data_IF_555710690786
#
_entry.id   IF_555710690786
#
_cell.length_a   1.000
_cell.length_b   1.000
_cell.length_c   1.000
_cell.angle_alpha   90.00
_cell.angle_beta   90.00
_cell.angle_gamma   90.00
#
_symmetry.space_group_name_H-M   'P 1'
#
loop_
_entity.id
_entity.type
_entity.pdbx_description
1 polymer ?
#
# COMPACT_ATOMS: atom_id res chain seq x y z
N UNK A 1 11.56 -20.06 37.53
CA UNK A 1 11.04 -19.69 36.08
C UNK A 1 11.95 -19.35 35.08
N UNK A 2 11.78 -20.07 33.86
CA UNK A 2 12.97 -19.83 33.14
C UNK A 2 11.72 -18.97 32.03
N UNK A 3 12.89 -17.90 31.34
CA UNK A 3 12.30 -16.89 30.09
C UNK A 3 12.32 -17.24 29.38
N UNK A 4 11.02 -17.68 28.84
CA UNK A 4 10.90 -18.14 27.25
C UNK A 4 11.64 -17.35 26.38
N UNK A 5 12.52 -17.67 25.83
CA UNK A 5 13.24 -16.81 24.39
C UNK A 5 12.16 -16.67 23.39
N UNK A 6 11.22 -15.42 23.15
CA UNK A 6 10.38 -15.73 21.84
C UNK A 6 11.58 -16.44 20.36
N UNK A 7 11.32 -17.38 19.89
CA UNK A 7 11.82 -17.89 18.60
C UNK A 7 12.03 -16.65 17.44
N UNK A 8 13.41 -16.46 17.49
CA UNK A 8 14.09 -15.61 16.29
C UNK A 8 13.36 -15.87 14.95
N UNK A 9 12.55 -15.32 14.05
CA UNK A 9 11.81 -15.39 13.12
C UNK A 9 12.86 -15.37 12.34
N UNK A 10 13.82 -16.43 11.73
CA UNK A 10 14.77 -16.04 10.67
C UNK A 10 14.11 -16.38 9.36
N UNK A 11 14.40 -15.03 9.05
CA UNK A 11 14.02 -14.35 7.61
C UNK A 11 15.01 -15.16 6.68
N UNK A 12 14.78 -15.66 5.44
CA UNK A 12 15.50 -16.05 4.39
C UNK A 12 16.01 -15.34 3.34
N UNK A 13 17.46 -14.31 3.24
CA UNK A 13 17.44 -13.34 3.35
C UNK A 13 18.62 -13.34 1.74
N UNK A 14 17.87 -13.23 0.27
CA UNK A 14 18.61 -12.93 -0.83
C UNK A 14 19.95 -12.18 -0.76
N UNK A 15 20.53 -11.07 -0.01
CA UNK A 15 21.86 -10.23 0.56
C UNK A 15 21.67 -10.11 2.30
N UNK A 16 22.90 -10.97 2.15
CA UNK A 16 23.27 -10.71 4.13
C UNK A 16 24.17 -9.49 4.40
N UNK A 17 24.16 -8.55 3.55
CA UNK A 17 25.28 -7.10 3.77
C UNK A 17 24.57 -5.60 3.16
N UNK A 18 23.35 -5.69 2.92
CA UNK A 18 22.83 -4.48 3.18
C UNK A 18 22.83 -3.98 4.31
N UNK A 19 23.02 -2.72 4.48
CA UNK A 19 23.39 -1.90 5.90
C UNK A 19 21.83 -1.65 6.46
N UNK A 20 20.77 -1.66 5.32
CA UNK A 20 19.69 -0.77 6.26
C UNK A 20 18.76 -2.43 6.44
N UNK A 21 18.87 -3.51 6.41
CA UNK A 21 18.87 -4.39 6.81
C UNK A 21 19.34 -5.13 8.33
N UNK A 22 20.63 -4.55 8.43
CA UNK A 22 21.50 -4.71 9.60
C UNK A 22 20.99 -3.69 10.12
N UNK A 23 20.54 -2.28 9.91
CA UNK A 23 19.94 -1.48 10.86
C UNK A 23 18.56 -1.67 11.33
N UNK A 24 17.66 -1.99 10.30
CA UNK A 24 16.13 -2.47 11.18
C UNK A 24 16.23 -4.21 11.40
N UNK A 25 17.27 -4.98 11.71
CA UNK A 25 17.37 -6.27 12.57
C UNK A 25 17.56 -5.53 14.39
N UNK A 26 18.76 -5.11 13.85
CA UNK A 26 19.58 -4.28 15.14
C UNK A 26 18.08 -3.38 16.58
N UNK A 27 17.30 -3.00 15.33
CA UNK A 27 16.37 -2.21 15.85
C UNK A 27 15.41 -3.15 16.32
N UNK A 28 14.78 -3.92 15.45
CA UNK A 28 14.03 -5.08 15.78
C UNK A 28 14.48 -5.40 17.08
N UNK A 29 15.73 -5.83 16.95
CA UNK A 29 15.65 -7.08 18.26
C UNK A 29 15.85 -5.98 19.60
N UNK A 30 15.55 -5.26 19.74
CA UNK A 30 15.33 -4.19 20.74
C UNK A 30 13.83 -4.09 21.58
N UNK A 31 13.24 -4.49 20.69
CA UNK A 31 11.56 -4.86 20.95
C UNK A 31 11.31 -5.93 21.50
N UNK A 32 10.50 -5.41 23.09
CA UNK A 32 10.37 -6.02 24.09
C UNK A 32 9.09 -6.97 23.76
N UNK A 33 8.41 -8.23 24.38
CA UNK A 33 6.96 -8.37 24.63
C UNK A 33 6.08 -7.58 24.45
N UNK A 34 6.47 -7.27 26.03
CA UNK A 34 5.11 -5.74 26.17
C UNK A 34 5.04 -4.49 25.24
N UNK A 35 6.03 -4.13 24.52
CA UNK A 35 5.92 -3.28 23.97
C UNK A 35 5.50 -3.77 22.31
N UNK A 36 5.32 -4.87 22.52
CA UNK A 36 4.51 -5.86 21.14
C UNK A 36 3.19 -5.81 21.61
N UNK A 37 2.56 -5.92 22.98
CA UNK A 37 1.14 -6.09 23.70
C UNK A 37 0.81 -4.50 23.41
N UNK A 38 1.64 -3.49 23.43
CA UNK A 38 1.05 -2.08 23.54
C UNK A 38 0.57 -1.96 22.44
N UNK A 39 1.62 -2.37 21.21
CA UNK A 39 1.20 -2.18 19.83
C UNK A 39 0.20 -2.47 19.02
N UNK A 40 0.24 -3.68 19.54
CA UNK A 40 -1.33 -4.50 19.45
C UNK A 40 -2.53 -3.92 20.13
N UNK A 41 -2.70 -3.32 21.38
CA UNK A 41 -3.28 -3.04 21.92
C UNK A 41 -4.04 -1.22 20.85
N UNK A 42 -2.68 -0.86 20.81
CA UNK A 42 -3.14 0.56 19.94
C UNK A 42 -3.57 0.14 18.58
N UNK A 43 -3.17 -0.58 17.57
CA UNK A 43 -3.85 -1.43 16.61
C UNK A 43 -5.02 -1.50 16.59
N UNK A 44 -5.50 -2.37 17.65
CA UNK A 44 -6.83 -3.07 17.75
C UNK A 44 -7.83 -1.73 18.24
N UNK A 45 -7.23 -0.52 19.01
CA UNK A 45 -7.92 0.78 19.02
C UNK A 45 -8.16 1.55 17.54
N UNK A 46 -7.17 1.62 17.25
CA UNK A 46 -7.21 2.27 15.67
C UNK A 46 -8.31 1.58 14.72
N UNK A 47 -8.46 0.34 14.90
CA UNK A 47 -9.11 -0.03 14.00
C UNK A 47 -10.76 0.11 14.80
N UNK A 48 -10.99 -0.17 15.69
CA UNK A 48 -12.54 0.30 16.14
C UNK A 48 -12.95 1.92 15.52
N UNK A 49 -12.01 2.72 15.70
CA UNK A 49 -12.32 3.61 15.06
C UNK A 49 -12.82 4.00 13.45
N UNK A 50 -11.65 3.30 12.83
CA UNK A 50 -11.91 3.12 11.61
C UNK A 50 -13.22 2.25 11.40
N UNK A 51 -13.73 1.24 11.75
CA UNK A 51 -14.91 0.49 11.80
C UNK A 51 -16.32 1.71 12.15
N UNK A 52 -16.35 2.33 13.25
CA UNK A 52 -17.00 3.47 12.89
C UNK A 52 -17.02 4.46 12.31
N UNK A 53 -15.69 4.81 11.78
CA UNK A 53 -16.06 5.87 10.74
C UNK A 53 -16.34 5.39 9.24
N UNK A 54 -15.98 4.10 8.63
CA UNK A 54 -16.74 3.54 7.83
C UNK A 54 -18.32 3.53 8.02
N UNK A 55 -18.97 3.95 9.45
CA UNK A 55 -20.38 4.02 8.95
C UNK A 55 -21.14 5.29 8.65
N UNK A 56 -20.10 5.98 8.56
CA UNK A 56 -20.86 7.18 8.18
C UNK A 56 -20.40 7.30 6.75
N UNK A 57 -19.06 7.20 6.12
CA UNK A 57 -18.43 7.46 5.15
C UNK A 57 -18.00 5.64 3.85
N UNK A 58 -18.66 5.62 2.64
CA UNK A 58 -17.99 4.11 2.28
C UNK A 58 -16.45 3.86 1.90
N UNK A 59 -16.20 5.31 1.08
CA UNK A 59 -14.25 5.46 0.75
C UNK A 59 -14.18 6.69 1.43
N UNK A 60 -12.70 6.11 1.56
CA UNK A 60 -11.50 7.38 1.80
C UNK A 60 -11.02 7.67 0.76
N UNK A 61 -10.15 9.17 1.01
CA UNK A 61 -9.92 9.99 -0.78
C UNK A 61 -8.40 10.25 0.66
N UNK A 62 -7.00 9.71 0.21
CA UNK A 62 -6.06 9.34 0.85
C UNK A 62 -4.78 10.03 0.18
N UNK A 63 -4.08 10.90 0.88
CA UNK A 63 -2.61 10.59 0.47
C UNK A 63 -1.82 10.22 1.25
N UNK A 64 -1.84 8.82 1.87
CA UNK A 64 -1.70 7.54 2.23
C UNK A 64 -0.96 7.43 4.34
N UNK A 65 -1.42 6.28 4.72
CA UNK A 65 -1.16 5.73 5.89
C UNK A 65 -2.10 5.15 6.22
N UNK A 66 -2.44 3.84 6.65
CA UNK A 66 -3.55 3.06 7.14
C UNK A 66 -3.46 1.72 6.39
N UNK A 67 -3.88 0.59 7.20
CA UNK A 67 -4.17 -1.00 7.32
C UNK A 67 -5.77 -1.17 6.79
N UNK A 68 -6.07 -0.95 5.80
CA UNK A 68 -7.32 -1.26 4.92
C UNK A 68 -7.05 -1.77 3.19
N UNK A 69 -7.49 -2.06 2.71
CA UNK A 69 -7.85 -2.49 1.47
C UNK A 69 -7.22 -1.57 0.31
N UNK A 70 -6.35 -1.17 0.27
CA UNK A 70 -5.77 -0.02 -0.67
C UNK A 70 -5.75 0.25 -1.72
N UNK A 71 -6.54 0.93 -2.72
CA UNK A 71 -6.36 1.16 -4.07
C UNK A 71 -5.27 2.51 -4.63
N UNK A 72 -4.64 2.37 -4.92
CA UNK A 72 -3.61 3.60 -5.99
C UNK A 72 -4.21 3.62 -6.95
N UNK A 73 -4.65 4.27 -7.47
CA UNK A 73 -4.67 4.74 -8.62
C UNK A 73 -3.87 6.04 -9.46
N UNK A 74 -3.62 5.78 -10.66
CA UNK A 74 -3.05 7.06 -11.31
C UNK A 74 -3.71 8.12 -11.71
N UNK A 75 -3.71 9.23 -11.51
CA UNK A 75 -4.87 10.51 -11.88
C UNK A 75 -3.90 11.52 -12.51
N UNK A 76 -2.38 10.77 -13.22
CA UNK A 76 -1.81 12.19 -13.69
C UNK A 76 -0.62 12.23 -13.55
N UNK A 77 -0.23 12.87 -14.39
CA UNK A 77 1.80 13.34 -14.38
C UNK A 77 1.90 14.26 -14.01
N UNK A 78 2.89 15.00 -13.12
CA UNK A 78 3.62 16.40 -12.68
C UNK A 78 3.85 16.88 -14.39
N UNK A 79 3.89 18.03 -14.28
CA UNK A 79 3.94 18.89 -15.65
C UNK A 79 5.49 19.25 -15.76
N UNK A 80 6.27 18.97 -15.09
CA UNK A 80 7.51 19.16 -14.60
C UNK A 80 8.86 18.36 -14.73
N UNK A 81 8.07 17.18 -13.63
CA UNK A 81 8.85 16.07 -13.80
C UNK A 81 8.77 14.70 -14.42
N UNK A 82 7.34 14.39 -15.21
CA UNK A 82 6.94 13.64 -15.49
C UNK A 82 6.36 12.35 -14.97
N UNK A 83 6.67 12.70 -13.10
CA UNK A 83 6.81 11.59 -12.15
C UNK A 83 5.04 11.17 -12.22
N UNK A 84 4.59 10.04 -11.91
CA UNK A 84 2.94 9.61 -12.09
C UNK A 84 2.59 10.35 -10.61
N UNK A 85 1.79 11.03 -10.57
CA UNK A 85 0.59 11.23 -9.55
C UNK A 85 -0.50 10.29 -8.99
N UNK A 86 -0.17 9.38 -8.11
CA UNK A 86 -1.14 8.32 -7.26
C UNK A 86 -2.53 9.05 -6.70
N UNK A 87 -3.43 8.70 -6.43
CA UNK A 87 -4.62 8.85 -5.31
C UNK A 87 -5.18 7.28 -4.73
N UNK A 88 -4.39 7.72 -3.57
CA UNK A 88 -5.13 6.33 -2.95
C UNK A 88 -5.98 6.40 -2.25
N UNK A 89 -7.07 5.30 -2.50
CA UNK A 89 -7.85 5.00 -1.94
C UNK A 89 -8.37 3.55 -1.17
N UNK A 90 -9.25 4.21 0.14
CA UNK A 90 -9.49 3.21 1.40
C UNK A 90 -10.79 2.51 1.22
N UNK A 91 -11.34 1.46 1.04
CA UNK A 91 -12.85 1.16 1.40
C UNK A 91 -13.10 0.00 2.90
N UNK A 92 -13.85 -0.22 3.20
CA UNK A 92 -14.23 -1.01 4.08
C UNK A 92 -13.93 -2.51 3.75
N UNK A 93 -13.35 -3.35 4.80
CA UNK A 93 -12.96 -5.01 4.38
C UNK A 93 -14.13 -5.19 3.23
N UNK A 94 -13.54 -6.51 2.47
CA UNK A 94 -14.70 -6.99 1.55
C UNK A 94 -15.70 -5.82 0.53
N UNK A 95 -15.15 -4.56 0.75
CA UNK A 95 -15.89 -3.92 -0.37
C UNK A 95 -14.79 -3.72 -1.63
N UNK A 96 -14.22 -4.42 -2.23
CA UNK A 96 -13.17 -4.67 -3.43
C UNK A 96 -14.28 -4.05 -4.08
N UNK A 97 -15.16 -4.73 -4.54
CA UNK A 97 -16.38 -4.03 -5.99
C UNK A 97 -16.63 -2.39 -5.88
N UNK A 98 -17.08 -1.96 -5.02
CA UNK A 98 -17.20 -0.75 -4.86
C UNK A 98 -16.03 0.44 -5.17
N UNK A 99 -14.68 -0.09 -4.58
CA UNK A 99 -13.57 0.32 -4.56
C UNK A 99 -13.37 0.10 -6.21
N UNK A 100 -13.13 -0.30 -6.63
CA UNK A 100 -13.04 -0.70 -8.33
C UNK A 100 -13.78 -0.23 -8.57
N UNK A 101 -15.14 -0.26 -9.02
CA UNK A 101 -16.11 0.58 -9.44
C UNK A 101 -15.71 2.22 -9.26
N UNK A 102 -15.45 2.57 -8.08
CA UNK A 102 -15.22 4.44 -7.92
C UNK A 102 -14.10 4.48 -8.26
N UNK A 103 -12.78 3.47 -8.33
CA UNK A 103 -11.65 3.04 -8.92
C UNK A 103 -12.31 3.59 -11.15
N UNK A 104 -12.35 3.06 -11.41
CA UNK A 104 -12.58 3.18 -12.61
C UNK A 104 -13.81 3.99 -13.11
N UNK A 105 -14.31 4.88 -12.48
CA UNK A 105 -15.28 6.64 -12.76
C UNK A 105 -13.94 7.25 -12.42
N UNK A 106 -13.08 7.27 -11.85
CA UNK A 106 -12.04 7.92 -11.82
C UNK A 106 -10.97 8.09 -12.76
N UNK A 107 -10.59 6.79 -13.15
CA UNK A 107 -9.73 6.87 -14.65
C UNK A 107 -10.50 7.12 -15.73
N UNK A 108 -12.06 7.08 -15.69
CA UNK A 108 -12.66 7.58 -16.60
C UNK A 108 -12.51 9.32 -16.36
N UNK A 109 -12.68 9.62 -15.63
CA UNK A 109 -12.23 11.51 -15.45
C UNK A 109 -10.78 11.91 -15.53
N UNK A 110 -9.86 10.86 -15.58
CA UNK A 110 -8.47 11.31 -15.59
C UNK A 110 -7.72 10.31 -16.58
N UNK A 111 -8.03 10.32 -17.66
CA UNK A 111 -7.42 9.47 -18.42
C UNK A 111 -6.06 9.72 -18.80
N UNK A 112 -5.35 8.60 -18.89
CA UNK A 112 -3.68 8.67 -18.58
C UNK A 112 -3.17 9.36 -20.21
N UNK A 113 -2.64 10.47 -20.21
CA UNK A 113 -1.97 11.31 -21.57
C UNK A 113 -0.84 10.98 -21.91
N UNK A 114 -0.01 10.90 -20.56
CA UNK A 114 1.22 10.63 -20.66
C UNK A 114 1.81 8.94 -20.68
N UNK A 115 2.89 8.78 -21.38
CA UNK A 115 3.88 7.48 -21.49
C UNK A 115 5.09 7.71 -20.41
N UNK A 116 5.35 6.46 -19.76
CA UNK A 116 6.74 7.11 -18.41
C UNK A 116 8.43 6.75 -20.09
N UNK A 117 9.19 7.73 -19.60
CA UNK A 117 10.21 7.64 -20.31
C UNK A 117 10.38 6.04 -21.02
N UNK A 118 10.77 4.94 -20.16
CA UNK A 118 10.92 3.74 -20.71
C UNK A 118 9.70 3.12 -20.76
N UNK A 119 9.32 3.82 -21.90
CA UNK A 119 7.62 3.44 -22.45
C UNK A 119 7.98 1.61 -23.20
N UNK A 120 8.02 0.71 -23.33
CA UNK A 120 8.49 -0.29 -24.41
C UNK A 120 6.82 -0.79 -24.69
N UNK A 121 6.59 -0.71 -26.30
CA UNK A 121 5.40 -1.57 -26.55
C UNK A 121 5.58 -2.79 -26.65
N UNK A 122 4.88 -3.69 -26.12
CA UNK A 122 5.28 -5.19 -26.47
C UNK A 122 4.09 -5.72 -27.42
N UNK A 123 2.82 -4.88 -27.99
CA UNK A 123 2.06 -5.55 -28.65
C UNK A 123 1.64 -4.43 -30.11
N UNK A 124 2.04 -5.23 -30.51
CA UNK A 124 2.12 -3.91 -32.55
C UNK A 124 0.75 -4.34 -32.91
N UNK A 125 0.00 -3.44 -33.34
CA UNK A 125 -1.03 -3.09 -33.72
C UNK A 125 -1.07 -3.99 -35.25
N UNK A 126 -2.04 -4.82 -35.07
CA UNK A 126 -2.63 -5.76 -36.64
C UNK A 126 -2.88 -4.60 -37.74
N UNK A 127 -1.67 -4.35 -38.34
CA UNK A 127 -2.26 -3.87 -39.56
C UNK A 127 -3.28 -4.94 -40.37
N UNK A 128 -4.32 -4.58 -40.65
CA UNK A 128 -5.60 -5.03 -41.35
C UNK A 128 -5.07 -4.51 -43.13
N UNK A 129 -4.04 -5.12 -43.53
CA UNK A 129 -3.86 -5.05 -44.72
C UNK A 129 -5.53 -5.54 -45.70
N UNK A 130 -6.07 -5.02 -46.09
CA UNK A 130 -7.32 -4.83 -46.90
C UNK A 130 -7.06 -4.76 -48.73
#
# INVERSE_FOLDING_TARGET
MQKGKLPMMTFKLANKNDINLKLILAVGSTVTEAELDNVNRQRNRAMKIMDNIFKEVDIFLLLMYLEYHPLAINIGFDKSSNLPIALQMMSKWWSEDLLLSVAYQIEKMFPLTSTPNDYQRVLEPQTSSG
#
